data_IF_243923708942
#
_entry.id   IF_243923708942
#
_cell.length_a   1.000
_cell.length_b   1.000
_cell.length_c   1.000
_cell.angle_alpha   90.00
_cell.angle_beta   90.00
_cell.angle_gamma   90.00
#
_symmetry.space_group_name_H-M   'P 1'
#
loop_
_entity.id
_entity.type
_entity.pdbx_description
1 polymer ?
#
# COMPACT_ATOMS: atom_id res chain seq x y z
N UNK A 1 -5.80 48.72 16.26
CA UNK A 1 -6.87 48.38 16.44
C UNK A 1 -6.90 47.18 15.47
N UNK A 2 -7.44 46.14 15.99
CA UNK A 2 -7.78 45.66 17.29
C UNK A 2 -7.29 44.17 16.97
N UNK A 3 -7.22 43.36 18.17
CA UNK A 3 -6.28 42.23 18.34
C UNK A 3 -7.44 40.67 18.44
N UNK A 4 -6.57 39.61 18.18
CA UNK A 4 -7.40 38.07 18.03
C UNK A 4 -6.35 37.21 18.75
N UNK A 5 -6.95 37.06 20.06
CA UNK A 5 -6.39 36.16 21.18
C UNK A 5 -6.32 34.60 20.71
N UNK A 6 -5.50 34.06 20.25
CA UNK A 6 -5.85 32.06 20.32
C UNK A 6 -5.84 32.07 21.75
N UNK A 7 -6.78 31.43 22.21
CA UNK A 7 -7.11 30.62 23.41
C UNK A 7 -6.02 29.34 23.90
N UNK A 8 -5.14 28.72 24.70
CA UNK A 8 -4.49 28.23 25.54
C UNK A 8 -4.53 26.69 25.42
N UNK A 9 -3.87 26.23 25.13
CA UNK A 9 -3.73 24.30 25.35
C UNK A 9 -4.16 24.03 26.57
N UNK A 10 -5.65 23.63 26.53
CA UNK A 10 -6.31 22.91 27.99
C UNK A 10 -5.48 21.33 27.61
N UNK A 11 -4.27 21.40 29.00
CA UNK A 11 -3.90 19.76 29.30
C UNK A 11 -5.19 19.33 29.95
N UNK A 12 -5.16 18.37 29.84
CA UNK A 12 -6.50 17.15 30.06
C UNK A 12 -6.21 16.04 30.08
N UNK A 13 -6.02 15.87 31.94
CA UNK A 13 -6.51 15.07 32.59
C UNK A 13 -5.54 13.53 32.20
N UNK A 14 -5.08 12.61 32.31
CA UNK A 14 -4.85 11.15 32.80
C UNK A 14 -5.92 10.66 33.56
N UNK A 15 -6.57 9.40 33.19
CA UNK A 15 -8.13 9.41 33.71
C UNK A 15 -6.84 7.58 34.16
N UNK A 16 -6.86 7.89 35.65
CA UNK A 16 -6.60 6.55 36.27
C UNK A 16 -8.10 5.42 36.51
N UNK A 17 -7.49 4.92 35.46
CA UNK A 17 -8.58 3.67 35.59
C UNK A 17 -7.96 2.89 36.80
N UNK A 18 -9.09 2.86 37.86
CA UNK A 18 -8.35 2.03 39.36
C UNK A 18 -8.95 0.69 38.56
N UNK A 19 -8.87 -0.39 38.83
CA UNK A 19 -8.60 -1.92 38.82
C UNK A 19 -9.23 -2.18 40.11
N UNK A 20 -11.06 -2.35 39.83
CA UNK A 20 -11.25 -2.93 40.99
C UNK A 20 -11.73 -4.66 40.77
N UNK A 21 -10.98 -5.03 41.83
CA UNK A 21 -10.82 -6.76 42.11
C UNK A 21 -12.16 -6.88 42.33
N UNK A 22 -12.70 -7.99 41.31
CA UNK A 22 -13.90 -8.87 41.72
C UNK A 22 -13.54 -10.42 41.90
N UNK A 23 -14.42 -10.73 43.20
CA UNK A 23 -14.03 -11.98 44.08
C UNK A 23 -14.44 -13.20 42.60
N UNK A 24 -13.58 -14.34 43.14
CA UNK A 24 -13.93 -15.88 42.47
C UNK A 24 -15.19 -16.21 42.86
N UNK A 25 -15.93 -15.96 41.81
CA UNK A 25 -17.49 -17.42 41.99
C UNK A 25 -17.72 -18.68 41.28
N UNK A 26 -18.17 -19.65 41.79
CA UNK A 26 -17.75 -21.20 41.97
C UNK A 26 -17.89 -22.21 40.58
N UNK A 27 -17.20 -22.73 40.49
CA UNK A 27 -17.16 -23.94 39.58
C UNK A 27 -18.33 -24.47 39.48
N UNK A 28 -19.47 -24.42 38.67
CA UNK A 28 -20.49 -25.36 38.19
C UNK A 28 -19.81 -26.03 36.89
N UNK A 29 -19.48 -27.19 37.39
CA UNK A 29 -19.61 -28.43 36.25
C UNK A 29 -20.94 -28.61 35.33
N UNK A 30 -21.12 -27.37 34.46
CA UNK A 30 -21.44 -27.89 33.06
C UNK A 30 -20.82 -28.61 32.08
N UNK A 31 -21.19 -29.73 32.16
CA UNK A 31 -20.74 -30.86 30.82
C UNK A 31 -20.67 -30.56 29.63
N UNK A 32 -19.96 -29.98 29.13
CA UNK A 32 -19.94 -28.99 27.86
C UNK A 32 -19.66 -30.05 26.87
N UNK A 33 -20.92 -30.51 26.02
CA UNK A 33 -21.17 -31.01 24.88
C UNK A 33 -19.77 -30.68 24.02
N UNK A 34 -19.10 -31.03 23.68
CA UNK A 34 -18.23 -30.77 22.49
C UNK A 34 -19.10 -30.03 21.34
N UNK A 35 -18.42 -29.22 20.78
CA UNK A 35 -19.19 -27.59 19.96
C UNK A 35 -19.43 -28.50 18.74
N UNK A 36 -20.49 -29.00 17.81
CA UNK A 36 -20.55 -29.14 16.61
C UNK A 36 -19.68 -28.51 15.69
N UNK A 37 -18.84 -30.10 15.16
CA UNK A 37 -17.72 -29.07 14.33
C UNK A 37 -17.93 -28.50 13.10
N UNK A 38 -17.18 -27.17 13.09
CA UNK A 38 -18.16 -26.62 12.22
C UNK A 38 -17.94 -27.09 10.49
N UNK A 39 -19.07 -26.96 9.79
CA UNK A 39 -18.88 -27.83 8.76
C UNK A 39 -18.13 -27.27 7.84
N UNK A 40 -17.52 -28.55 7.44
CA UNK A 40 -16.49 -28.32 6.54
C UNK A 40 -16.45 -27.04 5.25
N UNK A 41 -15.66 -26.07 5.35
CA UNK A 41 -15.65 -24.87 4.22
C UNK A 41 -16.10 -26.12 2.63
N UNK A 42 -16.52 -25.18 1.91
CA UNK A 42 -17.31 -25.63 1.22
C UNK A 42 -15.91 -25.93 -0.09
N UNK A 43 -15.80 -26.80 -1.15
CA UNK A 43 -14.98 -26.78 -1.84
C UNK A 43 -14.65 -25.89 -2.40
N UNK A 44 -13.26 -25.27 -2.50
CA UNK A 44 -12.90 -24.18 -3.16
C UNK A 44 -13.11 -24.28 -4.62
N UNK A 45 -13.92 -23.38 -5.19
CA UNK A 45 -13.80 -23.71 -6.59
C UNK A 45 -12.67 -23.81 -7.96
N UNK A 46 -12.24 -24.59 -8.92
CA UNK A 46 -11.06 -24.60 -9.23
C UNK A 46 -10.17 -23.37 -9.29
N UNK A 47 -8.75 -23.67 -8.95
CA UNK A 47 -8.18 -22.77 -8.65
C UNK A 47 -7.65 -21.68 -10.15
N UNK A 48 -8.06 -21.97 -11.38
CA UNK A 48 -7.51 -21.67 -12.38
C UNK A 48 -8.67 -20.35 -12.49
N UNK A 49 -8.32 -18.99 -12.33
CA UNK A 49 -8.86 -18.12 -12.83
C UNK A 49 -8.36 -18.00 -14.24
N UNK A 50 -9.30 -17.04 -15.05
CA UNK A 50 -8.80 -16.54 -16.36
C UNK A 50 -7.88 -15.85 -16.35
N UNK A 51 -7.54 -15.98 -17.21
CA UNK A 51 -6.34 -14.58 -17.96
C UNK A 51 -6.38 -12.89 -17.71
N UNK A 52 -8.26 -12.97 -18.29
CA UNK A 52 -9.14 -11.61 -17.89
C UNK A 52 -10.15 -12.07 -17.33
N UNK A 53 -10.14 -11.21 -15.95
CA UNK A 53 -11.18 -10.86 -15.66
C UNK A 53 -12.72 -10.11 -16.30
N UNK A 54 -14.05 -11.19 -15.73
CA UNK A 54 -15.14 -10.98 -16.68
C UNK A 54 -15.68 -9.04 -16.14
N UNK A 55 -14.58 -8.17 -15.70
CA UNK A 55 -14.86 -6.84 -16.12
C UNK A 55 -13.74 -6.14 -17.12
N UNK A 56 -13.23 -7.19 -17.90
CA UNK A 56 -12.02 -6.76 -18.45
C UNK A 56 -10.71 -6.67 -17.93
N UNK A 57 -10.60 -6.48 -17.02
CA UNK A 57 -9.31 -6.90 -16.49
C UNK A 57 -8.19 -7.41 -16.48
N UNK A 58 -7.16 -7.33 -16.76
CA UNK A 58 -5.96 -8.14 -16.82
C UNK A 58 -5.66 -8.51 -15.79
N UNK A 59 -5.16 -9.66 -15.62
CA UNK A 59 -4.65 -10.53 -14.05
C UNK A 59 -3.62 -10.04 -13.89
N UNK A 60 -3.13 -9.07 -12.88
CA UNK A 60 -1.52 -8.75 -12.72
C UNK A 60 -0.94 -9.66 -12.10
N UNK A 61 -1.23 -10.72 -11.41
CA UNK A 61 -0.57 -12.07 -10.81
C UNK A 61 -1.57 -12.81 -10.81
N UNK A 62 -0.69 -13.86 -10.87
CA UNK A 62 -1.44 -15.55 -11.00
C UNK A 62 -1.57 -15.78 -9.06
N UNK A 63 -3.07 -16.62 -9.00
CA UNK A 63 -2.90 -17.44 -7.36
C UNK A 63 -1.89 -18.35 -7.34
N UNK A 64 -1.07 -18.86 -7.57
CA UNK A 64 0.18 -19.51 -7.83
C UNK A 64 1.37 -18.75 -7.12
N UNK A 65 1.57 -17.70 -7.89
CA UNK A 65 2.42 -16.70 -7.79
C UNK A 65 2.51 -15.77 -6.16
N UNK A 66 1.06 -15.93 -6.04
CA UNK A 66 0.05 -14.95 -4.97
C UNK A 66 0.98 -15.95 -3.61
N UNK A 67 0.70 -17.22 -3.80
CA UNK A 67 1.24 -18.61 -2.54
C UNK A 67 2.49 -18.49 -2.37
N UNK A 68 3.77 -18.80 -3.82
CA UNK A 68 4.89 -18.58 -3.76
C UNK A 68 5.32 -17.17 -3.26
N UNK A 69 5.17 -16.12 -3.80
CA UNK A 69 5.91 -14.74 -2.80
C UNK A 69 5.24 -14.99 -1.49
N UNK A 70 3.99 -15.52 -0.98
CA UNK A 70 3.85 -15.36 0.79
C UNK A 70 4.55 -16.63 1.25
N UNK A 71 4.76 -17.70 0.57
CA UNK A 71 5.69 -18.60 1.18
C UNK A 71 7.49 -18.32 1.11
N UNK A 72 8.01 -17.57 0.28
CA UNK A 72 9.02 -16.90 0.22
C UNK A 72 9.28 -15.72 1.44
N UNK A 73 8.40 -15.13 1.60
CA UNK A 73 8.27 -14.16 2.55
C UNK A 73 8.01 -14.42 4.17
N UNK A 74 7.47 -15.83 4.25
CA UNK A 74 7.42 -16.65 5.46
C UNK A 74 9.06 -17.50 5.80
N UNK A 75 9.42 -17.83 4.60
CA UNK A 75 10.90 -18.21 4.97
C UNK A 75 11.93 -17.35 4.88
N UNK A 76 11.71 -15.82 4.37
CA UNK A 76 12.43 -14.92 4.94
C UNK A 76 12.15 -14.37 6.46
N UNK A 77 11.14 -14.46 6.93
CA UNK A 77 10.77 -14.19 8.58
C UNK A 77 11.61 -14.71 9.45
N UNK A 78 11.50 -16.17 8.83
CA UNK A 78 11.23 -16.98 9.87
C UNK A 78 12.86 -17.53 10.25
N UNK A 79 13.75 -17.48 9.00
CA UNK A 79 15.45 -17.44 8.30
C UNK A 79 16.19 -16.31 8.68
N UNK A 80 15.88 -15.21 9.49
CA UNK A 80 16.17 -14.03 10.00
C UNK A 80 17.69 -13.93 10.31
N UNK A 81 18.90 -14.36 9.80
CA UNK A 81 19.93 -14.12 8.86
C UNK A 81 20.27 -12.72 7.96
N UNK A 82 20.32 -11.58 9.13
CA UNK A 82 20.66 -10.46 8.30
C UNK A 82 21.46 -10.37 7.07
N UNK A 83 21.43 -10.95 5.65
CA UNK A 83 21.75 -10.69 4.58
C UNK A 83 21.13 -9.45 3.86
N UNK A 84 22.32 -8.44 3.53
CA UNK A 84 22.31 -7.52 2.68
C UNK A 84 21.30 -7.68 1.47
N UNK A 85 21.23 -8.90 0.57
CA UNK A 85 20.82 -8.89 0.09
C UNK A 85 19.41 -8.54 -0.50
N UNK A 86 18.84 -8.24 -1.57
CA UNK A 86 17.33 -7.48 -1.87
C UNK A 86 16.54 -9.22 -1.72
N UNK A 87 15.45 -9.10 -0.70
CA UNK A 87 14.89 -10.03 -0.56
C UNK A 87 14.56 -11.18 -1.91
N UNK A 88 14.40 -12.40 -1.84
CA UNK A 88 14.11 -13.62 -3.35
C UNK A 88 12.85 -12.97 -2.67
N UNK A 89 11.76 -12.82 -2.35
CA UNK A 89 10.50 -12.78 -2.21
C UNK A 89 9.98 -11.46 -3.05
N UNK A 90 10.76 -10.09 -2.95
CA UNK A 90 10.44 -9.08 -4.02
C UNK A 90 11.27 -9.61 -5.45
N UNK A 91 12.46 -9.78 -5.57
CA UNK A 91 12.79 -10.06 -7.13
C UNK A 91 11.86 -11.07 -7.58
N UNK A 92 11.27 -12.09 -7.20
CA UNK A 92 10.30 -12.82 -7.62
C UNK A 92 8.88 -11.74 -7.62
N UNK A 93 8.85 -11.10 -6.88
CA UNK A 93 6.97 -10.31 -7.44
C UNK A 93 7.46 -9.61 -8.24
N UNK A 94 9.06 -8.60 -8.89
CA UNK A 94 8.99 -8.04 -9.92
C UNK A 94 9.22 -8.77 -10.96
N UNK A 95 9.07 -9.68 -11.03
CA UNK A 95 9.50 -10.76 -11.94
C UNK A 95 8.29 -11.16 -12.42
N UNK A 96 7.44 -11.65 -11.68
CA UNK A 96 5.70 -11.82 -11.65
C UNK A 96 4.81 -10.94 -12.63
N UNK A 97 5.70 -9.45 -12.16
CA UNK A 97 4.46 -8.42 -12.36
C UNK A 97 5.41 -7.79 -13.64
N UNK A 98 6.72 -8.34 -14.12
CA UNK A 98 7.29 -8.10 -15.98
C UNK A 98 8.15 -6.86 -15.06
N UNK A 99 8.07 -6.03 -14.05
CA UNK A 99 9.09 -5.14 -13.84
C UNK A 99 10.76 -5.57 -13.87
N UNK A 100 11.30 -4.84 -14.09
CA UNK A 100 13.05 -4.81 -14.71
C UNK A 100 13.47 -4.72 -16.03
N UNK A 101 12.22 -4.85 -17.28
CA UNK A 101 12.73 -4.74 -18.10
C UNK A 101 12.91 -3.85 -19.02
N UNK A 102 13.03 -2.74 -18.47
CA UNK A 102 13.54 -1.29 -19.10
C UNK A 102 14.29 -0.68 -18.11
N UNK A 103 14.95 -0.54 -17.99
CA UNK A 103 16.20 0.27 -17.44
C UNK A 103 15.80 1.84 -17.27
N UNK A 104 15.16 2.48 -18.09
CA UNK A 104 14.61 3.94 -18.23
C UNK A 104 13.24 4.35 -16.70
N UNK A 105 12.70 2.76 -16.42
CA UNK A 105 12.18 2.36 -15.74
C UNK A 105 12.16 2.20 -14.38
N UNK A 106 13.45 1.61 -13.97
CA UNK A 106 14.12 0.76 -12.90
C UNK A 106 13.52 1.72 -11.45
N UNK A 107 13.09 2.65 -11.32
CA UNK A 107 12.92 3.55 -10.38
C UNK A 107 11.41 3.74 -9.81
N UNK A 108 10.60 3.83 -10.74
CA UNK A 108 8.95 3.46 -11.17
C UNK A 108 8.67 2.14 -11.00
N UNK A 109 9.66 1.09 -11.32
CA UNK A 109 9.26 -0.43 -11.14
C UNK A 109 9.60 -0.59 -10.01
N UNK A 110 10.88 -0.12 -9.18
CA UNK A 110 10.90 -0.43 -7.90
C UNK A 110 9.97 0.50 -6.59
N UNK A 111 9.43 1.37 -7.16
CA UNK A 111 8.50 2.21 -6.47
C UNK A 111 6.88 1.21 -6.24
N UNK A 112 6.84 0.89 -7.28
CA UNK A 112 5.57 -0.16 -8.06
C UNK A 112 5.66 -1.33 -7.24
N UNK A 113 6.49 -2.16 -7.26
CA UNK A 113 7.03 -3.63 -6.45
C UNK A 113 7.20 -3.09 -5.12
N UNK A 114 7.78 -2.45 -4.31
CA UNK A 114 7.40 -1.91 -2.95
C UNK A 114 5.76 -1.82 -2.69
N UNK A 115 5.27 -0.90 -3.37
CA UNK A 115 3.65 -0.88 -2.86
C UNK A 115 2.64 -2.02 -3.37
N UNK A 116 3.44 -3.30 -4.16
CA UNK A 116 2.78 -4.43 -4.32
C UNK A 116 3.09 -5.44 -3.62
N UNK A 117 4.22 -5.17 -2.24
CA UNK A 117 4.71 -5.91 -1.53
C UNK A 117 3.54 -5.71 0.07
N UNK A 118 4.02 -4.03 -0.13
CA UNK A 118 3.22 -3.86 0.92
C UNK A 118 1.58 -4.49 0.87
N UNK A 119 0.84 -4.23 -0.44
CA UNK A 119 -0.53 -4.55 -0.43
C UNK A 119 -0.04 -5.49 -0.15
N UNK A 120 0.35 -6.76 -0.68
CA UNK A 120 0.24 -8.16 -0.82
C UNK A 120 0.31 -8.70 0.83
N UNK A 121 1.31 -7.97 2.00
CA UNK A 121 1.50 -8.21 3.34
C UNK A 121 0.44 -7.72 4.27
N UNK A 122 -0.20 -6.36 3.25
CA UNK A 122 -1.40 -6.01 4.13
C UNK A 122 -2.53 -7.50 3.96
N UNK A 123 -2.47 -7.43 2.77
CA UNK A 123 -3.87 -8.50 2.57
C UNK A 123 -3.56 -10.19 3.35
N UNK A 124 -2.44 -10.40 3.37
CA UNK A 124 -2.31 -11.73 4.03
C UNK A 124 -2.55 -11.43 5.63
N UNK A 125 -2.05 -10.54 6.30
CA UNK A 125 -2.53 -9.83 7.47
C UNK A 125 -4.32 -9.86 7.68
N UNK A 126 -4.35 -9.57 6.71
CA UNK A 126 -6.08 -9.41 6.78
C UNK A 126 -6.84 -10.73 6.11
N UNK A 127 -5.69 -11.80 6.72
CA UNK A 127 -6.31 -13.23 6.05
C UNK A 127 -6.88 -13.23 4.95
N UNK A 128 -6.93 -12.73 3.86
CA UNK A 128 -7.47 -12.82 2.46
C UNK A 128 -6.97 -14.39 1.83
N UNK A 129 -7.89 -14.99 1.11
CA UNK A 129 -7.66 -15.85 0.45
C UNK A 129 -6.36 -14.94 -1.20
N UNK A 130 -5.54 -16.09 -1.13
CA UNK A 130 -4.69 -16.08 -2.41
C UNK A 130 -5.52 -15.46 -4.00
N UNK A 131 -6.92 -16.32 -4.14
CA UNK A 131 -7.77 -15.39 -5.18
C UNK A 131 -8.01 -14.12 -4.97
N UNK A 132 -8.44 -13.76 -4.06
CA UNK A 132 -9.12 -11.89 -3.21
C UNK A 132 -7.74 -11.31 -3.74
N UNK A 133 -6.47 -11.75 -3.05
CA UNK A 133 -4.99 -10.93 -3.25
C UNK A 133 -4.76 -10.73 -4.53
N UNK A 134 -5.11 -11.71 -5.61
CA UNK A 134 -4.55 -11.72 -7.02
C UNK A 134 -5.25 -10.63 -7.51
N UNK A 135 -6.88 -10.60 -7.41
CA UNK A 135 -7.82 -9.64 -7.79
C UNK A 135 -7.34 -8.00 -7.25
N UNK A 136 -7.54 -8.23 -5.94
CA UNK A 136 -6.70 -6.84 -5.58
C UNK A 136 -5.66 -5.76 -6.08
N UNK A 137 -4.76 -6.93 -6.50
CA UNK A 137 -3.46 -6.79 -6.78
C UNK A 137 -4.00 -6.13 -8.66
N UNK A 138 -5.08 -6.70 -9.02
CA UNK A 138 -4.84 -7.07 -10.65
C UNK A 138 -5.80 -5.49 -10.78
N UNK A 139 -6.40 -4.64 -9.80
CA UNK A 139 -7.31 -3.49 -9.56
C UNK A 139 -6.56 -3.17 -9.04
N UNK A 140 -5.61 -2.57 -8.45
CA UNK A 140 -4.69 -1.14 -8.30
C UNK A 140 -3.51 -1.29 -9.31
N UNK A 141 -3.13 -2.48 -9.88
CA UNK A 141 -2.76 -2.48 -11.48
C UNK A 141 -3.35 -1.25 -12.32
N UNK A 142 -4.76 -1.67 -12.68
CA UNK A 142 -5.60 -1.16 -13.43
C UNK A 142 -5.79 0.20 -12.94
N UNK A 143 -5.53 0.76 -11.71
CA UNK A 143 -5.66 1.96 -10.87
C UNK A 143 -4.53 2.80 -11.21
N UNK A 144 -3.19 1.85 -11.50
CA UNK A 144 -1.93 2.88 -11.69
C UNK A 144 -2.18 3.00 -13.47
N UNK A 145 -2.23 2.17 -13.91
CA UNK A 145 -2.48 2.57 -16.10
C UNK A 145 -3.56 3.54 -15.93
N UNK A 146 -4.98 3.54 -14.91
CA UNK A 146 -5.78 4.91 -14.92
C UNK A 146 -5.02 6.19 -15.01
N UNK A 147 -3.83 6.22 -14.16
CA UNK A 147 -2.82 7.29 -13.99
C UNK A 147 -2.43 8.30 -14.93
N UNK A 148 -1.98 7.48 -16.21
CA UNK A 148 -1.29 7.67 -17.28
C UNK A 148 -2.76 8.37 -18.31
N UNK A 149 -4.13 8.06 -18.48
CA UNK A 149 -5.10 8.56 -19.25
C UNK A 149 -4.97 10.08 -18.63
N UNK A 150 -5.60 11.09 -19.86
CA UNK A 150 -5.93 11.98 -19.77
C UNK A 150 -7.36 12.50 -18.73
N UNK A 151 -7.11 13.10 -17.67
CA UNK A 151 -8.54 13.88 -17.16
C UNK A 151 -9.72 13.86 -18.16
N UNK A 152 -10.81 13.64 -18.05
CA UNK A 152 -11.95 13.44 -18.37
C UNK A 152 -12.65 15.10 -17.86
N UNK A 153 -12.35 14.91 -16.38
CA UNK A 153 -13.28 16.24 -15.84
C UNK A 153 -12.49 17.88 -16.02
N UNK A 154 -11.23 17.93 -16.04
CA UNK A 154 -10.29 18.79 -16.33
C UNK A 154 -10.33 19.53 -17.66
N UNK A 155 -10.61 21.29 -17.73
CA UNK A 155 -10.69 22.01 -18.81
C UNK A 155 -9.52 22.00 -19.36
N UNK A 156 -8.66 21.59 -18.69
CA UNK A 156 -6.79 22.06 -19.58
C UNK A 156 -6.60 20.54 -20.72
N UNK A 157 -6.65 20.56 -21.75
CA UNK A 157 -6.10 19.71 -22.69
C UNK A 157 -4.64 18.86 -22.00
N UNK A 158 -5.01 17.48 -21.68
CA UNK A 158 -3.58 17.17 -21.77
C UNK A 158 -3.19 17.12 -20.12
N UNK A 159 -3.84 17.24 -19.33
CA UNK A 159 -3.46 17.31 -18.16
C UNK A 159 -3.94 15.86 -17.53
N UNK A 160 -2.73 15.17 -16.85
CA UNK A 160 -2.95 13.81 -16.14
C UNK A 160 -4.38 13.53 -15.34
N UNK A 161 -4.81 12.21 -15.13
CA UNK A 161 -6.17 12.07 -14.41
C UNK A 161 -5.59 12.53 -13.00
N UNK A 162 -7.11 13.35 -12.88
CA UNK A 162 -6.82 13.47 -11.24
C UNK A 162 -7.08 12.19 -9.81
N UNK A 163 -6.76 12.47 -8.66
CA UNK A 163 -7.16 11.51 -7.42
C UNK A 163 -8.61 10.99 -7.26
N UNK A 164 -9.51 11.80 -7.94
CA UNK A 164 -11.15 11.35 -7.84
C UNK A 164 -11.25 10.82 -8.94
N UNK A 165 -10.47 11.07 -9.91
CA UNK A 165 -11.42 10.13 -11.02
C UNK A 165 -10.31 8.96 -10.78
N UNK A 166 -8.94 8.63 -10.86
CA UNK A 166 -8.51 7.16 -10.34
C UNK A 166 -9.25 6.38 -9.11
N UNK A 167 -9.93 7.44 -7.77
CA UNK A 167 -10.65 6.67 -6.76
C UNK A 167 -11.93 6.11 -7.24
N UNK A 168 -12.64 6.79 -8.52
CA UNK A 168 -14.00 6.59 -9.18
C UNK A 168 -13.77 5.54 -9.78
N UNK A 169 -12.60 5.24 -10.64
CA UNK A 169 -12.37 3.96 -11.16
C UNK A 169 -12.22 2.75 -10.10
N UNK A 170 -11.20 3.07 -8.88
CA UNK A 170 -10.78 2.09 -7.59
C UNK A 170 -11.68 1.66 -7.51
N UNK A 171 -12.95 2.20 -6.77
CA UNK A 171 -14.01 2.31 -6.22
C UNK A 171 -14.87 1.08 -7.21
N UNK A 172 -15.39 1.74 -8.86
CA UNK A 172 -15.81 1.01 -9.84
C UNK A 172 -15.57 -0.23 -9.87
N UNK A 173 -13.95 -0.76 -9.97
CA UNK A 173 -13.42 -1.99 -9.99
C UNK A 173 -13.70 -2.94 -8.85
N UNK A 174 -13.46 -2.25 -7.57
CA UNK A 174 -13.43 -3.04 -6.20
C UNK A 174 -15.24 -3.45 -6.51
N UNK A 175 -15.88 -2.58 -6.59
CA UNK A 175 -17.19 -2.85 -6.60
C UNK A 175 -17.91 -4.15 -7.16
N UNK A 176 -17.47 -3.43 -8.45
CA UNK A 176 -18.09 -4.66 -9.91
C UNK A 176 -17.20 -6.27 -8.89
N UNK A 177 -16.88 -6.89 -8.42
CA UNK A 177 -15.53 -8.16 -8.13
C UNK A 177 -16.60 -7.94 -6.36
N UNK A 178 -17.69 -7.57 -5.95
CA UNK A 178 -18.29 -7.28 -4.59
C UNK A 178 -19.33 -9.08 -5.20
N UNK A 179 -19.43 -9.38 -4.05
CA UNK A 179 -21.19 -10.39 -3.81
C UNK A 179 -22.02 -9.95 -3.69
N UNK A 180 -22.06 -8.34 -3.90
CA UNK A 180 -23.36 -8.07 -3.98
C UNK A 180 -23.72 -7.56 -5.45
N UNK A 181 -23.09 -7.48 -6.57
CA UNK A 181 -22.54 -7.59 -7.87
C UNK A 181 -23.27 -8.57 -8.68
N UNK A 182 -23.24 -9.87 -8.27
CA UNK A 182 -24.51 -10.78 -9.05
C UNK A 182 -25.96 -10.60 -9.35
N UNK A 183 -26.25 -9.62 -7.91
CA UNK A 183 -27.73 -9.41 -8.25
C UNK A 183 -28.24 -7.95 -9.50
N UNK A 184 -27.24 -7.16 -9.81
CA UNK A 184 -27.38 -6.52 -10.76
C UNK A 184 -26.91 -6.97 -12.32
N UNK A 185 -27.52 -8.38 -12.61
CA UNK A 185 -27.94 -8.70 -14.04
C UNK A 185 -26.88 -8.54 -15.23
N UNK A 186 -25.59 -8.68 -14.58
CA UNK A 186 -24.48 -8.88 -15.91
C UNK A 186 -23.90 -10.20 -15.87
N UNK A 187 -24.06 -11.01 -16.88
CA UNK A 187 -23.10 -12.36 -16.57
C UNK A 187 -21.54 -11.88 -16.77
N UNK A 188 -21.08 -12.86 -15.54
CA UNK A 188 -19.72 -12.01 -15.39
C UNK A 188 -19.45 -11.79 -14.08
N UNK A 189 -20.29 -11.10 -13.38
CA UNK A 189 -19.93 -10.65 -12.06
C UNK A 189 -19.08 -11.74 -11.25
N UNK A 190 -17.86 -11.89 -11.11
CA UNK A 190 -17.55 -12.55 -10.10
C UNK A 190 -17.16 -12.01 -7.99
N UNK A 191 -18.55 -13.04 -7.35
CA UNK A 191 -18.58 -12.41 -6.26
C UNK A 191 -17.02 -12.82 -5.36
N UNK A 192 -16.34 -12.36 -5.59
CA UNK A 192 -14.54 -12.28 -4.67
C UNK A 192 -14.66 -11.81 -3.86
N UNK A 193 -15.27 -10.53 -2.93
CA UNK A 193 -15.35 -9.58 -2.03
C UNK A 193 -16.23 -9.30 -1.37
N UNK A 194 -16.30 -9.54 0.13
CA UNK A 194 -17.33 -9.38 1.02
C UNK A 194 -17.30 -7.40 1.33
N UNK A 195 -18.61 -7.06 1.73
CA UNK A 195 -18.43 -5.63 2.60
C UNK A 195 -17.20 -4.96 3.44
N UNK A 196 -17.27 -5.99 4.59
CA UNK A 196 -16.16 -5.90 5.47
C UNK A 196 -14.80 -5.76 4.96
N UNK A 197 -14.54 -6.65 3.71
CA UNK A 197 -13.19 -6.89 3.02
C UNK A 197 -12.78 -5.19 1.74
N UNK A 198 -14.15 -5.24 1.38
CA UNK A 198 -14.12 -3.73 0.71
C UNK A 198 -13.33 -2.71 1.62
N UNK A 199 -13.96 -2.52 2.54
CA UNK A 199 -13.45 -1.33 3.46
C UNK A 199 -12.35 -1.58 4.11
N UNK A 200 -11.80 -2.80 4.36
CA UNK A 200 -10.63 -2.58 4.61
C UNK A 200 -9.30 -2.27 3.62
N UNK A 201 -10.19 -2.96 2.58
CA UNK A 201 -8.93 -2.37 1.52
C UNK A 201 -9.33 -1.11 0.65
N UNK A 202 -10.29 -0.46 0.73
CA UNK A 202 -10.59 0.98 0.78
C UNK A 202 -9.74 1.81 1.23
N UNK A 203 -9.72 1.32 2.99
CA UNK A 203 -9.11 2.18 3.88
C UNK A 203 -7.29 1.86 3.72
N UNK A 204 -6.70 0.75 3.43
CA UNK A 204 -5.50 0.77 2.91
C UNK A 204 -5.15 1.55 1.57
N UNK A 205 -5.68 1.11 0.85
CA UNK A 205 -5.55 1.85 -0.50
C UNK A 205 -5.51 3.64 -0.22
N UNK A 206 -6.28 4.11 0.43
CA UNK A 206 -6.77 5.68 0.76
C UNK A 206 -5.51 6.19 1.49
N UNK A 207 -4.87 5.71 2.83
CA UNK A 207 -3.96 6.15 2.86
C UNK A 207 -2.35 5.34 2.68
N UNK A 208 -2.53 4.55 1.61
CA UNK A 208 -1.26 4.25 0.72
C UNK A 208 -0.65 5.23 -0.46
N UNK A 209 -1.79 4.94 -1.18
CA UNK A 209 -1.92 5.53 -2.21
C UNK A 209 -2.47 6.95 -2.68
N UNK A 210 -3.75 7.18 -2.27
CA UNK A 210 -5.13 8.21 -2.39
C UNK A 210 -3.89 8.92 -1.32
N UNK A 211 -3.54 8.91 -0.54
CA UNK A 211 -2.86 9.99 0.23
C UNK A 211 -1.43 10.33 -0.50
N UNK A 212 -0.51 9.63 -0.98
CA UNK A 212 0.31 9.85 -1.64
C UNK A 212 0.31 10.10 -3.15
N UNK A 213 -1.17 10.41 -3.88
CA UNK A 213 -1.24 10.30 -5.14
C UNK A 213 -0.40 11.11 -6.32
N UNK A 214 -0.17 12.00 -5.41
CA UNK A 214 0.95 13.75 -6.41
C UNK A 214 2.51 12.89 -6.21
N UNK A 215 2.52 11.87 -5.17
CA UNK A 215 4.19 11.23 -5.62
C UNK A 215 4.12 9.94 -6.53
N UNK A 216 3.32 9.62 -6.46
CA UNK A 216 3.01 8.33 -7.23
C UNK A 216 2.80 9.20 -8.83
N UNK A 217 1.83 9.98 -9.08
CA UNK A 217 1.82 10.63 -10.62
C UNK A 217 3.01 10.67 -11.01
N UNK A 218 3.82 11.41 -10.20
CA UNK A 218 5.26 12.20 -10.38
C UNK A 218 6.22 11.31 -11.27
N UNK A 219 6.18 10.14 -10.08
CA UNK A 219 7.29 8.73 -10.64
C UNK A 219 6.73 7.92 -11.84
N UNK A 220 5.36 7.90 -11.73
CA UNK A 220 4.89 6.98 -12.90
C UNK A 220 4.77 7.93 -14.07
N UNK A 221 3.96 8.90 -14.10
CA UNK A 221 3.27 10.01 -15.46
C UNK A 221 4.40 10.98 -16.15
N UNK A 222 4.76 11.71 -15.20
CA UNK A 222 5.95 12.78 -15.62
C UNK A 222 6.77 12.46 -14.79
N UNK A 223 7.66 11.21 -14.87
CA UNK A 223 9.45 11.42 -14.41
C UNK A 223 9.95 13.00 -14.19
N UNK A 224 10.15 13.56 -13.67
CA UNK A 224 10.54 14.43 -13.89
C UNK A 224 11.91 14.44 -14.58
N UNK A 225 12.50 14.82 -15.35
CA UNK A 225 13.97 15.30 -16.04
C UNK A 225 14.51 15.73 -14.90
N UNK A 226 15.41 14.42 -14.40
CA UNK A 226 15.90 14.92 -12.89
C UNK A 226 17.21 15.91 -14.19
N UNK A 227 17.08 17.22 -13.39
CA UNK A 227 17.89 17.96 -14.25
C UNK A 227 19.31 18.23 -13.03
N UNK A 228 19.71 17.36 -13.52
CA UNK A 228 21.51 17.03 -12.69
C UNK A 228 22.22 18.29 -13.30
N UNK A 229 22.07 19.66 -12.83
CA UNK A 229 22.51 20.73 -12.78
C UNK A 229 24.32 20.80 -12.13
N UNK A 230 24.93 20.36 -12.36
CA UNK A 230 26.39 20.74 -12.44
C UNK A 230 26.86 21.79 -11.95
N UNK A 231 26.74 22.65 -11.32
CA UNK A 231 26.71 23.97 -10.53
C UNK A 231 28.49 23.61 -10.11
N UNK A 232 28.95 24.19 -11.21
CA UNK A 232 30.97 24.14 -10.76
C UNK A 232 30.78 25.46 -9.25
N UNK A 233 31.25 24.31 -8.16
CA UNK A 233 31.26 25.33 -7.11
C UNK A 233 32.47 25.62 -7.06
N UNK A 234 33.34 26.96 -7.63
CA UNK A 234 34.49 27.43 -7.04
C UNK A 234 34.30 27.82 -5.81
N UNK A 235 35.11 27.17 -4.61
CA UNK A 235 35.26 27.05 -3.33
C UNK A 235 36.33 27.95 -3.36
N UNK A 236 36.28 29.15 -2.40
CA UNK A 236 36.63 30.41 -2.40
C UNK A 236 37.93 29.36 -1.35
N UNK A 237 39.33 29.66 -1.73
CA UNK A 237 40.26 29.39 -1.12
C UNK A 237 39.94 29.08 0.57
N UNK A 238 40.83 28.52 1.65
CA UNK A 238 40.01 28.76 2.94
C UNK A 238 41.63 30.10 3.19
N UNK A 239 40.77 30.65 3.77
CA UNK A 239 41.60 32.08 4.52
C UNK A 239 42.64 31.68 5.11
N UNK A 240 43.86 32.15 5.48
CA UNK A 240 45.11 31.46 5.84
C UNK A 240 44.94 31.96 7.35
N UNK A 241 45.38 30.49 8.37
CA UNK A 241 44.88 30.89 9.52
C UNK A 241 45.40 32.77 9.76
N UNK A 242 44.68 33.08 10.82
CA UNK A 242 45.49 34.45 11.72
C UNK A 242 46.55 34.21 12.11
N UNK A 243 47.29 35.20 11.52
CA UNK A 243 48.93 35.15 12.70
C UNK A 243 48.45 35.80 13.71
N UNK A 244 49.29 34.88 14.67
CA UNK A 244 49.14 34.34 16.34
C UNK A 244 49.81 36.14 16.82
N UNK A 245 51.04 36.33 16.35
CA UNK A 245 51.87 37.27 16.55
C UNK A 245 51.21 38.72 16.82
N UNK A 246 50.13 39.06 15.88
CA UNK A 246 49.56 40.14 15.80
C UNK A 246 48.18 39.88 17.09
N UNK A 247 48.14 38.99 17.70
CA UNK A 247 47.15 38.60 18.36
C UNK A 247 47.12 39.68 19.99
N UNK A 248 46.13 40.38 20.15
CA UNK A 248 46.31 41.33 21.52
C UNK A 248 45.65 40.15 22.46
N UNK A 249 46.32 40.09 23.71
CA UNK A 249 45.53 39.43 24.65
C UNK A 249 44.63 40.17 25.58
N UNK A 250 43.08 40.16 25.24
CA UNK A 250 41.90 40.60 25.90
C UNK A 250 41.97 40.14 27.27
N UNK A 251 42.57 41.25 27.54
CA UNK A 251 42.71 41.00 29.46
C UNK A 251 40.95 40.83 29.90
N UNK A 252 40.64 39.82 30.52
CA UNK A 252 39.18 39.88 31.68
C UNK A 252 39.49 40.67 33.37
#
# INVERSE_FOLDING_TARGET
SGPSLCPPLLSGAMSKRKNAAAAPSPELAAEEAAPPEPPAPPPEPPDALPAELPTGLRRALQTVQVAEYWELRQEEQEGASASQEAPASRAFLAGALGFGKDLSRHFQDDVLCSFFADLLDNLSSLCLTRRKAAVAASIVRATFAKMHDRSETCVRVGEPCSSSECFLEYKRLLLAHTMAAPAAQAPGTMGVFTLPEVRLLTDFVSTSLFQHYTLYQCVLVCPQASVTKRVEVSLERPRRPPDLNCAKLKAV
#
